data_IF_928450298561
#
_entry.id   IF_928450298561
#
_cell.length_a   1.000
_cell.length_b   1.000
_cell.length_c   1.000
_cell.angle_alpha   90.00
_cell.angle_beta   90.00
_cell.angle_gamma   90.00
#
_symmetry.space_group_name_H-M   'P 1'
#
loop_
_entity.id
_entity.type
_entity.pdbx_description
1 polymer ?
#
# COMPACT_ATOMS: atom_id res chain seq x y z
N UNK A 1 50.60 -64.02 95.22
CA UNK A 1 51.08 -62.91 94.62
C UNK A 1 50.99 -62.59 93.09
N UNK A 2 49.83 -62.43 92.50
CA UNK A 2 49.63 -60.89 92.45
C UNK A 2 50.02 -60.65 90.90
N UNK A 3 48.70 -60.92 90.19
CA UNK A 3 48.86 -60.51 88.68
C UNK A 3 49.56 -58.84 88.72
N UNK A 4 50.54 -59.00 87.09
CA UNK A 4 51.20 -57.60 87.17
C UNK A 4 50.16 -56.52 87.55
N UNK A 5 50.83 -54.90 87.67
CA UNK A 5 49.85 -54.28 87.88
C UNK A 5 49.57 -53.67 86.59
N UNK A 6 48.93 -53.19 86.03
CA UNK A 6 48.71 -52.62 84.40
C UNK A 6 49.13 -51.58 84.49
N UNK A 7 50.04 -51.56 83.07
CA UNK A 7 50.88 -50.83 82.64
C UNK A 7 50.19 -49.87 82.41
N UNK A 8 49.97 -48.68 82.67
CA UNK A 8 49.47 -47.05 82.33
C UNK A 8 50.37 -46.64 80.73
N UNK A 9 49.47 -46.47 79.78
CA UNK A 9 49.71 -45.83 78.58
C UNK A 9 51.19 -44.80 78.45
N UNK A 10 52.08 -44.98 77.92
CA UNK A 10 52.92 -43.99 78.05
C UNK A 10 52.94 -42.99 77.23
N UNK A 11 52.41 -41.75 78.00
CA UNK A 11 52.32 -40.40 77.47
C UNK A 11 53.10 -39.99 76.44
N UNK A 12 54.10 -40.25 76.57
CA UNK A 12 55.52 -39.85 75.82
C UNK A 12 55.08 -40.30 74.38
N UNK A 13 54.79 -41.70 74.28
CA UNK A 13 54.87 -42.31 72.84
C UNK A 13 53.38 -42.06 72.28
N UNK A 14 52.29 -41.58 73.14
CA UNK A 14 51.35 -41.20 72.52
C UNK A 14 51.26 -39.68 72.15
N UNK A 15 52.20 -38.78 72.45
CA UNK A 15 52.61 -37.43 72.04
C UNK A 15 53.75 -37.48 70.99
N UNK A 16 54.69 -38.42 70.49
CA UNK A 16 55.46 -38.29 69.42
C UNK A 16 54.08 -38.98 68.17
N UNK A 17 53.26 -39.69 68.72
CA UNK A 17 52.36 -40.62 67.44
C UNK A 17 51.32 -39.65 67.04
N UNK A 18 50.77 -38.52 67.91
CA UNK A 18 49.97 -37.47 67.60
C UNK A 18 50.78 -36.35 66.80
N UNK A 19 52.21 -36.31 66.89
CA UNK A 19 53.59 -35.45 66.54
C UNK A 19 53.17 -35.75 65.15
N UNK A 20 53.53 -37.38 65.15
CA UNK A 20 54.01 -37.90 63.45
C UNK A 20 52.58 -37.59 62.97
N UNK A 21 51.06 -38.01 63.17
CA UNK A 21 49.78 -37.62 62.50
C UNK A 21 49.92 -36.65 62.50
N UNK A 22 50.12 -35.66 62.80
CA UNK A 22 50.10 -34.36 62.46
C UNK A 22 51.16 -33.67 61.27
N UNK A 23 52.37 -34.44 61.48
CA UNK A 23 53.01 -34.06 60.20
C UNK A 23 52.94 -35.18 59.59
N UNK A 24 52.34 -36.41 59.48
CA UNK A 24 51.34 -37.28 57.89
C UNK A 24 50.54 -36.29 57.40
N UNK A 25 49.50 -35.76 57.97
CA UNK A 25 48.50 -35.06 57.61
C UNK A 25 49.11 -33.63 56.87
N UNK A 26 49.96 -32.82 57.34
CA UNK A 26 50.38 -31.89 56.38
C UNK A 26 50.69 -32.23 55.29
N UNK A 27 51.40 -33.56 54.78
CA UNK A 27 52.21 -33.74 53.58
C UNK A 27 51.17 -34.24 52.97
N UNK A 28 49.65 -34.70 53.17
CA UNK A 28 48.70 -35.00 52.59
C UNK A 28 48.51 -34.45 51.02
N UNK A 29 49.32 -34.91 49.91
CA UNK A 29 49.40 -34.11 48.85
C UNK A 29 48.16 -33.13 48.26
N UNK A 30 47.06 -33.77 48.68
CA UNK A 30 45.52 -32.57 48.47
C UNK A 30 45.14 -31.56 49.28
N UNK A 31 46.28 -31.44 50.36
CA UNK A 31 45.53 -30.87 51.60
C UNK A 31 45.27 -29.19 50.38
N UNK A 32 46.68 -28.64 49.33
CA UNK A 32 46.32 -27.87 48.25
C UNK A 32 45.67 -27.75 46.83
N UNK A 33 45.66 -29.43 46.50
CA UNK A 33 45.08 -29.68 45.14
C UNK A 33 43.82 -29.44 45.09
N UNK A 34 42.79 -29.23 46.00
CA UNK A 34 41.27 -28.95 45.54
C UNK A 34 41.26 -27.55 46.19
N UNK A 35 41.79 -26.97 45.42
CA UNK A 35 40.91 -25.27 46.01
C UNK A 35 39.66 -25.28 44.97
N UNK A 36 38.43 -26.11 45.41
CA UNK A 36 37.42 -26.13 44.81
C UNK A 36 36.71 -24.97 45.16
N UNK A 37 37.03 -23.89 46.21
CA UNK A 37 36.99 -22.87 46.66
C UNK A 37 36.77 -21.85 45.35
N UNK A 38 38.07 -21.36 45.00
CA UNK A 38 38.90 -21.10 43.94
C UNK A 38 38.36 -21.42 42.41
N UNK A 39 38.05 -22.32 42.75
CA UNK A 39 36.86 -22.78 40.92
C UNK A 39 35.57 -22.30 41.46
N UNK A 40 34.92 -22.58 42.42
CA UNK A 40 33.47 -22.16 42.88
C UNK A 40 33.36 -20.57 42.37
N UNK A 41 34.16 -19.88 43.25
CA UNK A 41 34.55 -18.26 42.40
C UNK A 41 34.70 -18.34 41.47
N UNK A 42 35.29 -18.43 40.19
CA UNK A 42 35.58 -18.48 39.24
C UNK A 42 34.41 -19.27 38.13
N UNK A 43 33.22 -19.97 38.31
CA UNK A 43 32.56 -20.21 37.96
C UNK A 43 31.35 -19.73 38.08
N UNK A 44 30.99 -19.06 39.57
CA UNK A 44 30.24 -18.09 39.77
C UNK A 44 30.22 -16.13 39.38
N UNK A 45 31.74 -16.00 38.77
CA UNK A 45 31.82 -14.74 37.83
C UNK A 45 31.62 -14.89 36.83
N UNK A 46 31.98 -16.14 36.21
CA UNK A 46 31.50 -16.45 34.96
C UNK A 46 30.18 -16.73 34.68
N UNK A 47 29.48 -17.19 35.71
CA UNK A 47 27.71 -17.06 35.57
C UNK A 47 27.06 -15.81 35.71
N UNK A 48 28.02 -14.86 36.50
CA UNK A 48 27.30 -13.50 36.79
C UNK A 48 27.49 -12.95 35.36
N UNK A 49 29.05 -12.88 34.59
CA UNK A 49 29.10 -12.14 33.33
C UNK A 49 27.55 -13.03 32.22
N UNK A 50 27.58 -14.04 32.49
CA UNK A 50 26.45 -14.86 31.49
C UNK A 50 25.24 -13.91 31.58
N UNK A 51 24.63 -14.33 32.89
CA UNK A 51 23.41 -13.37 33.31
C UNK A 51 23.79 -12.03 32.95
N UNK A 52 24.68 -11.33 32.93
CA UNK A 52 24.47 -9.84 32.31
C UNK A 52 24.53 -10.12 30.71
N UNK A 53 25.73 -10.61 30.06
CA UNK A 53 25.12 -10.91 28.49
C UNK A 53 23.82 -11.32 28.01
N UNK A 54 23.32 -12.53 28.63
CA UNK A 54 21.73 -12.41 28.44
C UNK A 54 20.76 -11.20 28.30
N UNK A 55 20.77 -10.56 29.51
CA UNK A 55 19.75 -9.38 29.84
C UNK A 55 20.02 -8.26 29.15
N UNK A 56 21.91 -8.01 28.38
CA UNK A 56 21.82 -7.10 27.63
C UNK A 56 21.14 -7.58 25.86
N UNK A 57 21.55 -8.88 25.63
CA UNK A 57 21.00 -9.32 24.05
C UNK A 57 19.28 -9.60 24.34
N UNK A 58 18.55 -9.71 25.81
CA UNK A 58 17.26 -9.48 25.69
C UNK A 58 16.88 -8.47 25.82
N UNK A 59 17.14 -7.27 26.17
CA UNK A 59 16.98 -5.66 26.45
C UNK A 59 17.10 -5.14 24.29
N UNK A 60 18.42 -6.00 23.46
CA UNK A 60 18.50 -5.74 22.08
C UNK A 60 17.44 -5.94 21.47
N UNK A 61 17.12 -7.48 21.38
CA UNK A 61 16.10 -8.17 20.92
C UNK A 61 14.86 -7.67 21.02
N UNK A 62 14.49 -6.66 22.45
CA UNK A 62 13.31 -6.32 22.80
C UNK A 62 12.93 -4.72 21.51
N UNK A 63 14.27 -3.73 21.14
CA UNK A 63 14.41 -2.73 21.11
C UNK A 63 14.24 -3.12 19.40
N UNK A 64 14.97 -3.93 18.84
CA UNK A 64 14.51 -4.81 17.36
C UNK A 64 13.20 -4.96 17.58
N UNK A 65 12.52 -5.66 17.98
CA UNK A 65 11.26 -6.07 17.96
C UNK A 65 10.35 -4.59 17.73
N UNK A 66 10.88 -3.85 18.61
CA UNK A 66 10.10 -2.34 18.42
C UNK A 66 10.13 -1.88 17.36
N UNK A 67 11.50 -1.82 17.26
CA UNK A 67 12.14 -1.53 15.38
C UNK A 67 11.45 -1.65 14.38
N UNK A 68 11.36 -3.31 14.04
CA UNK A 68 10.52 -4.00 12.89
C UNK A 68 8.96 -3.40 13.57
N UNK A 69 8.37 -3.72 14.28
CA UNK A 69 7.12 -3.11 14.48
C UNK A 69 6.73 -1.74 13.61
N UNK A 70 7.45 -0.99 14.11
CA UNK A 70 7.10 0.88 13.56
C UNK A 70 7.87 0.71 12.23
N UNK A 71 8.50 0.34 11.68
CA UNK A 71 8.82 0.02 10.20
C UNK A 71 7.96 -0.96 9.67
N UNK A 72 6.97 -1.31 10.33
CA UNK A 72 6.34 -2.28 9.30
C UNK A 72 5.09 -1.85 9.36
N UNK A 73 4.36 -0.80 9.78
CA UNK A 73 3.80 0.30 10.53
C UNK A 73 3.74 1.65 9.37
N UNK A 74 5.40 1.88 9.22
CA UNK A 74 5.78 2.61 8.17
C UNK A 74 5.63 2.73 7.08
N UNK A 75 6.09 1.18 6.43
CA UNK A 75 5.40 0.60 5.19
C UNK A 75 4.29 0.55 4.79
N UNK A 76 3.06 -0.24 5.71
CA UNK A 76 2.11 -0.07 5.30
C UNK A 76 1.21 1.17 5.36
N UNK A 77 1.39 2.13 6.29
CA UNK A 77 1.56 3.43 5.77
C UNK A 77 1.01 4.27 4.45
N UNK A 78 3.04 3.88 3.89
CA UNK A 78 3.20 4.42 2.53
C UNK A 78 2.61 3.46 1.56
N UNK A 79 2.68 2.49 1.82
CA UNK A 79 1.70 1.41 0.53
C UNK A 79 -0.08 2.03 0.63
N UNK A 80 -0.48 2.07 1.70
CA UNK A 80 -1.87 2.41 1.66
C UNK A 80 -1.70 4.06 0.98
N UNK A 81 -0.60 5.09 0.87
CA UNK A 81 -0.94 6.11 0.83
C UNK A 81 -0.89 6.14 -0.75
N UNK A 82 0.36 5.21 -1.54
CA UNK A 82 1.15 5.09 -2.69
C UNK A 82 -0.35 4.78 -3.58
N UNK A 83 -1.26 3.40 -3.24
CA UNK A 83 -2.31 3.14 -3.86
C UNK A 83 -3.42 3.92 -4.25
N UNK A 84 -3.77 4.69 -2.78
CA UNK A 84 -4.94 5.89 -3.16
C UNK A 84 -4.27 6.87 -4.31
N UNK A 85 -2.98 7.11 -4.20
CA UNK A 85 -2.43 7.90 -5.00
C UNK A 85 -2.55 7.43 -6.79
N UNK A 86 -2.42 6.16 -6.85
CA UNK A 86 -2.48 5.60 -8.15
C UNK A 86 -4.08 5.53 -8.90
N UNK A 87 -4.72 5.26 -7.34
CA UNK A 87 -6.74 5.15 -7.89
C UNK A 87 -6.65 6.41 -8.40
N UNK A 88 -6.43 7.58 -7.87
CA UNK A 88 -6.54 9.34 -8.16
C UNK A 88 -5.87 9.36 -9.37
N UNK A 89 -4.95 8.58 -10.04
CA UNK A 89 -4.42 9.02 -11.41
C UNK A 89 -5.17 8.56 -12.16
N UNK A 90 -5.50 7.01 -12.02
CA UNK A 90 -6.62 6.16 -12.82
C UNK A 90 -7.72 6.84 -13.30
N UNK A 91 -8.30 7.25 -12.34
CA UNK A 91 -9.62 8.47 -12.14
C UNK A 91 -9.50 9.35 -12.84
N UNK A 92 -7.95 10.00 -13.16
CA UNK A 92 -8.08 11.18 -13.86
C UNK A 92 -8.07 11.13 -15.17
N UNK A 93 -7.12 9.62 -15.61
CA UNK A 93 -6.71 9.49 -17.26
C UNK A 93 -8.08 8.79 -17.46
N UNK A 94 -9.30 8.27 -17.15
CA UNK A 94 -10.05 8.36 -17.66
C UNK A 94 -11.04 9.04 -17.86
N UNK A 95 -11.03 10.75 -16.94
CA UNK A 95 -11.67 11.18 -17.15
C UNK A 95 -11.38 12.17 -18.31
N UNK A 96 -9.82 12.15 -18.66
CA UNK A 96 -9.06 12.95 -19.46
C UNK A 96 -9.32 11.92 -21.08
N UNK A 97 -9.22 11.25 -21.02
CA UNK A 97 -9.81 10.46 -22.07
C UNK A 97 -11.38 10.53 -22.54
N UNK A 98 -12.21 10.97 -21.49
CA UNK A 98 -13.74 10.74 -22.02
C UNK A 98 -13.57 12.65 -22.99
N UNK A 99 -12.78 13.30 -22.44
CA UNK A 99 -12.81 14.72 -22.43
C UNK A 99 -12.01 15.24 -24.14
N UNK A 100 -11.27 14.18 -24.18
CA UNK A 100 -10.64 14.20 -25.54
C UNK A 100 -10.87 13.33 -26.85
N UNK A 101 -12.16 12.21 -26.28
CA UNK A 101 -13.57 12.15 -27.56
C UNK A 101 -14.41 12.63 -27.57
N UNK A 102 -14.60 13.63 -26.20
CA UNK A 102 -15.69 14.46 -26.65
C UNK A 102 -15.22 15.95 -27.88
N UNK A 103 -13.61 16.47 -27.61
CA UNK A 103 -12.96 17.68 -28.44
C UNK A 103 -13.16 16.67 -30.11
N UNK A 104 -12.82 15.33 -30.25
CA UNK A 104 -12.15 14.86 -31.34
C UNK A 104 -13.73 14.94 -32.02
N UNK A 105 -14.72 14.69 -31.17
CA UNK A 105 -16.26 14.58 -31.98
C UNK A 105 -16.59 15.80 -32.32
N UNK A 106 -16.00 17.11 -31.48
CA UNK A 106 -16.93 18.01 -32.02
C UNK A 106 -15.61 19.07 -32.91
N UNK A 107 -14.31 18.58 -32.78
CA UNK A 107 -13.80 19.21 -33.88
C UNK A 107 -13.96 17.74 -35.36
N UNK A 108 -14.29 16.90 -34.93
CA UNK A 108 -14.83 16.56 -36.64
C UNK A 108 -15.72 17.18 -36.97
N UNK A 109 -17.21 17.55 -36.31
CA UNK A 109 -18.05 18.23 -37.15
C UNK A 109 -17.66 20.12 -37.00
N UNK A 110 -16.71 20.14 -36.67
CA UNK A 110 -16.57 22.13 -37.19
C UNK A 110 -16.49 22.46 -38.30
N UNK A 111 -15.71 21.73 -39.24
CA UNK A 111 -16.02 22.12 -40.72
C UNK A 111 -17.12 22.62 -41.05
N UNK A 112 -18.27 21.16 -40.94
CA UNK A 112 -19.66 21.52 -41.48
C UNK A 112 -19.98 22.42 -40.57
N UNK A 113 -19.87 22.80 -39.28
CA UNK A 113 -20.74 23.85 -38.65
C UNK A 113 -20.11 25.58 -39.36
N UNK A 114 -19.04 25.66 -39.61
CA UNK A 114 -19.11 26.44 -39.92
C UNK A 114 -19.45 26.92 -41.54
N UNK A 115 -19.29 26.04 -42.20
CA UNK A 115 -19.96 26.23 -43.58
C UNK A 115 -21.63 26.33 -43.71
N UNK A 116 -22.39 25.49 -42.57
CA UNK A 116 -23.62 25.54 -42.60
C UNK A 116 -23.66 27.02 -41.59
N UNK A 117 -23.01 27.38 -40.73
CA UNK A 117 -23.28 28.52 -39.64
C UNK A 117 -23.70 29.90 -41.11
N UNK A 118 -22.59 30.29 -42.11
CA UNK A 118 -22.55 31.12 -43.32
C UNK A 118 -23.60 30.87 -44.09
N UNK A 119 -24.05 29.98 -44.05
CA UNK A 119 -25.29 29.73 -45.19
C UNK A 119 -26.36 30.06 -45.10
N UNK A 120 -26.92 30.94 -45.97
CA UNK A 120 -27.92 31.58 -45.88
C UNK A 120 -29.35 30.32 -45.86
N UNK A 121 -31.00 30.89 -45.30
CA UNK A 121 -31.57 29.94 -44.64
C UNK A 121 -32.35 29.20 -45.90
N UNK A 122 -32.14 29.79 -47.00
CA UNK A 122 -33.00 29.09 -48.27
C UNK A 122 -31.83 27.78 -48.97
N UNK A 123 -30.80 27.83 -48.44
CA UNK A 123 -29.40 27.47 -48.88
C UNK A 123 -29.31 25.93 -48.50
N UNK A 124 -29.10 25.41 -49.34
CA UNK A 124 -28.75 23.61 -48.83
C UNK A 124 -27.37 23.46 -47.61
N UNK A 125 -28.23 23.17 -46.49
CA UNK A 125 -26.94 22.17 -45.83
C UNK A 125 -26.29 21.03 -45.90
N UNK A 126 -25.32 20.58 -45.16
CA UNK A 126 -24.06 20.14 -45.35
C UNK A 126 -24.39 19.02 -44.05
N UNK A 127 -24.20 17.67 -44.18
CA UNK A 127 -23.77 16.87 -43.24
C UNK A 127 -22.81 16.75 -43.13
N UNK A 128 -21.88 15.60 -41.87
CA UNK A 128 -20.80 15.33 -41.09
C UNK A 128 -19.50 15.06 -42.86
N UNK A 129 -20.35 14.45 -43.56
CA UNK A 129 -19.34 14.28 -44.77
C UNK A 129 -19.18 15.26 -45.83
N UNK A 130 -19.98 16.41 -45.43
CA UNK A 130 -20.32 17.67 -46.74
C UNK A 130 -21.17 17.34 -47.70
N UNK A 131 -21.67 16.12 -47.80
CA UNK A 131 -22.91 15.96 -48.47
C UNK A 131 -23.89 17.38 -47.96
N UNK A 132 -24.97 16.98 -49.07
CA UNK A 132 -25.73 18.55 -48.85
C UNK A 132 -26.95 17.29 -48.32
N UNK A 133 -27.34 17.44 -47.52
CA UNK A 133 -28.61 17.14 -46.42
C UNK A 133 -29.88 16.81 -47.53
N UNK A 134 -30.92 15.98 -47.43
CA UNK A 134 -32.28 15.81 -48.08
C UNK A 134 -32.45 14.57 -46.77
N UNK A 135 -33.94 14.67 -47.22
CA UNK A 135 -34.72 13.73 -46.57
C UNK A 135 -34.35 12.26 -45.69
N UNK A 136 -34.25 12.05 -44.81
CA UNK A 136 -35.29 12.87 -43.52
C UNK A 136 -34.29 14.15 -43.16
N UNK A 137 -33.17 14.33 -43.57
CA UNK A 137 -32.66 15.21 -42.64
C UNK A 137 -32.88 17.06 -43.55
N UNK A 138 -32.83 17.80 -42.85
CA UNK A 138 -33.25 19.33 -43.02
C UNK A 138 -32.37 19.47 -44.33
N UNK A 139 -33.03 19.62 -45.52
CA UNK A 139 -32.37 20.59 -46.60
C UNK A 139 -31.75 21.82 -46.19
N UNK A 140 -32.79 22.43 -45.99
CA UNK A 140 -32.36 24.03 -45.70
C UNK A 140 -32.73 24.42 -44.33
N UNK A 141 -32.33 25.34 -43.90
CA UNK A 141 -32.52 26.40 -42.31
C UNK A 141 -33.90 26.09 -42.30
N UNK A 142 -35.07 26.58 -43.51
CA UNK A 142 -36.38 26.94 -43.16
C UNK A 142 -37.36 25.57 -42.96
N UNK A 143 -36.69 24.15 -44.07
CA UNK A 143 -37.27 23.25 -43.22
C UNK A 143 -37.06 22.93 -42.01
N UNK A 144 -35.40 23.26 -41.25
CA UNK A 144 -35.51 22.53 -40.29
C UNK A 144 -36.59 23.21 -39.05
N UNK A 145 -36.98 24.64 -39.51
CA UNK A 145 -38.30 25.43 -38.64
C UNK A 145 -39.85 24.90 -39.11
N UNK A 146 -39.51 24.13 -39.90
CA UNK A 146 -40.75 23.29 -40.65
C UNK A 146 -41.32 21.58 -39.92
N UNK A 147 -40.24 21.35 -39.44
CA UNK A 147 -40.26 20.06 -39.22
C UNK A 147 -41.05 19.69 -38.03
N UNK A 148 -41.54 18.42 -38.21
CA UNK A 148 -42.29 18.01 -37.06
C UNK A 148 -41.86 16.86 -36.15
N UNK A 149 -42.46 16.48 -35.37
CA UNK A 149 -41.83 15.52 -34.23
C UNK A 149 -41.16 14.70 -34.65
N UNK A 150 -41.93 13.44 -35.79
CA UNK A 150 -41.77 12.76 -36.61
C UNK A 150 -40.26 12.47 -37.32
N UNK A 151 -40.38 13.94 -37.98
CA UNK A 151 -39.41 14.36 -38.75
C UNK A 151 -37.66 14.55 -38.22
N UNK A 152 -38.11 15.20 -36.92
CA UNK A 152 -36.81 15.33 -35.90
C UNK A 152 -36.57 14.31 -35.88
N UNK A 153 -37.17 13.02 -35.35
CA UNK A 153 -36.25 11.85 -34.63
C UNK A 153 -36.20 11.02 -35.75
N UNK A 154 -36.71 11.04 -37.16
CA UNK A 154 -36.52 10.48 -38.00
C UNK A 154 -34.82 11.01 -38.77
N UNK A 155 -34.69 12.70 -38.56
CA UNK A 155 -33.16 13.19 -38.75
C UNK A 155 -32.26 12.75 -38.02
N UNK A 156 -32.40 12.78 -36.49
CA UNK A 156 -31.89 12.13 -35.56
C UNK A 156 -31.27 11.55 -35.28
N UNK A 157 -31.92 10.20 -35.80
CA UNK A 157 -31.42 8.69 -35.95
C UNK A 157 -30.55 8.59 -37.68
N UNK A 158 -30.85 9.79 -38.32
CA UNK A 158 -30.02 9.71 -39.93
C UNK A 158 -28.61 10.27 -39.35
N UNK A 159 -28.57 11.49 -38.72
CA UNK A 159 -27.11 11.96 -38.25
C UNK A 159 -26.80 11.42 -37.19
N UNK A 160 -26.85 10.43 -36.39
CA UNK A 160 -26.55 9.87 -35.23
C UNK A 160 -26.25 10.57 -34.36
N UNK A 161 -27.73 10.84 -33.71
CA UNK A 161 -27.76 12.13 -32.90
C UNK A 161 -28.45 10.95 -31.40
N UNK A 162 -27.91 11.59 -30.25
CA UNK A 162 -28.38 10.31 -29.44
C UNK A 162 -30.09 10.56 -29.52
N UNK A 163 -30.96 9.88 -29.13
CA UNK A 163 -32.40 9.99 -28.92
C UNK A 163 -32.63 10.44 -28.27
N UNK A 164 -33.72 11.88 -28.52
CA UNK A 164 -34.29 12.61 -27.67
C UNK A 164 -35.31 12.47 -26.57
N UNK A 165 -35.22 13.18 -25.53
CA UNK A 165 -35.94 12.25 -23.88
C UNK A 165 -37.57 12.73 -24.69
N UNK A 166 -37.83 11.79 -23.78
CA UNK A 166 -39.03 11.55 -24.66
C UNK A 166 -40.08 12.50 -24.16
N UNK A 167 -40.17 13.81 -23.70
CA UNK A 167 -40.76 14.80 -23.05
C UNK A 167 -40.14 16.17 -23.85
N UNK A 168 -39.39 15.66 -24.66
CA UNK A 168 -38.70 16.76 -25.53
C UNK A 168 -39.64 17.42 -26.42
N UNK A 169 -40.01 18.69 -26.73
CA UNK A 169 -40.80 19.32 -27.16
C UNK A 169 -40.24 19.38 -28.79
N UNK A 170 -41.05 19.81 -29.72
CA UNK A 170 -40.19 20.01 -30.78
C UNK A 170 -39.24 21.15 -30.81
N UNK A 171 -39.65 21.71 -30.91
CA UNK A 171 -38.36 22.98 -30.74
C UNK A 171 -37.12 22.84 -29.87
N UNK A 172 -37.57 21.88 -29.01
CA UNK A 172 -36.35 21.74 -28.05
C UNK A 172 -35.19 20.45 -29.30
N UNK A 173 -36.06 19.91 -30.08
CA UNK A 173 -35.57 18.75 -31.03
C UNK A 173 -34.80 19.36 -32.08
N UNK A 174 -35.68 20.45 -32.66
CA UNK A 174 -34.92 21.19 -33.74
C UNK A 174 -33.89 21.67 -33.33
N UNK A 175 -33.87 22.75 -32.29
CA UNK A 175 -32.71 23.20 -31.33
C UNK A 175 -31.47 22.18 -31.13
N UNK A 176 -31.79 21.21 -30.88
CA UNK A 176 -30.66 20.29 -30.80
C UNK A 176 -30.01 19.70 -32.21
N UNK A 177 -30.94 19.52 -33.47
CA UNK A 177 -30.51 19.76 -34.44
C UNK A 177 -29.54 20.70 -35.26
N UNK A 178 -30.74 21.70 -35.06
CA UNK A 178 -29.51 22.94 -35.63
C UNK A 178 -28.00 23.01 -34.52
N UNK A 179 -27.92 22.65 -33.38
CA UNK A 179 -26.72 23.33 -32.83
C UNK A 179 -25.91 21.58 -33.24
N UNK A 180 -26.05 20.78 -33.97
CA UNK A 180 -25.29 19.69 -34.55
C UNK A 180 -24.82 19.65 -35.55
N UNK A 181 -26.05 20.57 -36.51
CA UNK A 181 -25.57 20.93 -37.87
C UNK A 181 -24.71 22.50 -37.93
N UNK A 182 -24.66 22.93 -36.89
CA UNK A 182 -23.98 24.44 -36.46
C UNK A 182 -24.73 25.33 -37.31
N UNK A 183 -26.36 25.69 -37.65
CA UNK A 183 -27.26 26.82 -37.67
C UNK A 183 -27.76 27.12 -36.71
N UNK A 184 -28.15 28.68 -36.47
CA UNK A 184 -28.80 29.62 -35.65
C UNK A 184 -30.32 28.88 -35.73
N UNK A 185 -30.84 28.49 -34.64
CA UNK A 185 -31.99 28.24 -34.13
C UNK A 185 -32.83 29.54 -33.71
#
# INVERSE_FOLDING_TARGET
>A
MALPPPQLPNIQAMVAAFDTLSQETALLPNANAFNIGAQLAAIQASLANLTTTVTNNQTSLNNLTTTVQNLSTTVNNNHTHVTGRLDAIDDRLDAIDDRLNAIEGDLRLHPMRLMNAVAAHDKPLRGPDFAVLSNPNPSTRDKLLAFTVNECNASAVNLGLSAFHPTATVDERRRQIARFLGVAY
#
